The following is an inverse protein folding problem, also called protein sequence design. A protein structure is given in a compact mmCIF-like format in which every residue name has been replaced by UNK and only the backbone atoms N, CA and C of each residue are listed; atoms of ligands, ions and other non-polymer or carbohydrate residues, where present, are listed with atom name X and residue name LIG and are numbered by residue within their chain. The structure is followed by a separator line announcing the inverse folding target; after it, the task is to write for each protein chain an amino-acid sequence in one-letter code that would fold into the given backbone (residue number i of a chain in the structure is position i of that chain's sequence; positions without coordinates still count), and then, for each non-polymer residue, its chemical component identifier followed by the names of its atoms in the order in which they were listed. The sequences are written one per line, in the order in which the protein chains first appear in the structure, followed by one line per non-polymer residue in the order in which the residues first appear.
data_IF_522453751750
#
_entry.id   IF_522453751750
#
_cell.length_a   1.000
_cell.length_b   1.000
_cell.length_c   1.000
_cell.angle_alpha   90.00
_cell.angle_beta   90.00
_cell.angle_gamma   90.00
#
_symmetry.space_group_name_H-M   'P 1'
#
loop_
_entity.id
_entity.type
_entity.pdbx_description
1 polymer ?
#
# COMPACT_ATOMS: atom_id res chain seq x y z
N UNK A 1 5.65 -27.43 -6.66
CA UNK A 1 4.30 -28.84 -6.18
C UNK A 1 3.39 -28.19 -7.52
N UNK A 2 2.86 -29.40 -7.84
CA UNK A 2 2.18 -29.54 -8.88
C UNK A 2 0.72 -30.92 -8.29
N UNK A 3 -0.27 -30.06 -8.86
CA UNK A 3 -1.39 -30.76 -7.87
C UNK A 3 -2.77 -30.52 -9.21
N UNK A 4 -3.91 -31.51 -9.16
CA UNK A 4 -5.14 -30.93 -9.65
C UNK A 4 -6.14 -30.66 -8.58
N UNK A 5 -7.09 -29.57 -8.83
CA UNK A 5 -8.07 -29.15 -8.56
C UNK A 5 -9.19 -29.21 -9.01
N UNK A 6 -10.63 -29.27 -7.89
CA UNK A 6 -11.54 -30.10 -8.49
C UNK A 6 -12.16 -28.28 -9.02
N UNK A 7 -12.67 -28.45 -10.74
CA UNK A 7 -13.79 -27.32 -10.97
C UNK A 7 -15.33 -27.99 -10.52
N UNK A 8 -16.03 -26.75 -10.51
CA UNK A 8 -17.34 -26.84 -10.43
C UNK A 8 -17.83 -25.97 -10.19
N UNK A 9 -19.42 -25.65 -10.58
CA UNK A 9 -20.41 -24.67 -10.94
C UNK A 9 -20.80 -24.11 -9.47
N UNK A 10 -20.54 -22.82 -8.92
CA UNK A 10 -20.96 -22.37 -7.95
C UNK A 10 -22.22 -21.10 -8.58
N UNK A 11 -23.39 -21.32 -8.45
CA UNK A 11 -24.31 -20.67 -8.96
C UNK A 11 -24.03 -20.53 -10.53
N UNK A 12 -24.09 -19.70 -11.37
CA UNK A 12 -24.22 -19.49 -12.79
C UNK A 12 -22.68 -19.05 -13.36
N UNK A 13 -21.53 -19.53 -12.32
CA UNK A 13 -20.02 -19.39 -12.60
C UNK A 13 -19.54 -20.35 -12.47
N UNK A 14 -18.31 -20.99 -13.17
CA UNK A 14 -17.61 -21.68 -13.04
C UNK A 14 -16.24 -21.00 -11.93
N UNK A 15 -16.09 -22.21 -11.18
CA UNK A 15 -15.15 -22.16 -9.63
C UNK A 15 -14.15 -23.30 -9.73
N UNK A 16 -12.80 -23.16 -8.87
CA UNK A 16 -12.11 -24.08 -9.11
C UNK A 16 -11.78 -23.94 -7.39
N UNK A 17 -12.03 -24.99 -6.96
CA UNK A 17 -11.74 -25.36 -5.31
C UNK A 17 -9.98 -25.54 -5.22
N UNK A 18 -9.21 -24.34 -4.84
CA UNK A 18 -8.11 -24.26 -4.43
C UNK A 18 -8.10 -24.93 -3.07
N UNK A 19 -6.60 -26.15 -3.68
CA UNK A 19 -5.72 -26.61 -2.07
C UNK A 19 -5.68 -25.65 -1.10
N UNK A 20 -5.26 -26.36 0.29
CA UNK A 20 -4.92 -25.88 0.97
C UNK A 20 -3.57 -24.67 1.10
N UNK A 21 -2.68 -25.56 0.23
CA UNK A 21 -0.79 -24.92 -0.22
C UNK A 21 -1.45 -23.86 -1.07
N UNK A 22 -2.00 -23.65 -1.69
CA UNK A 22 -2.48 -22.79 -2.29
C UNK A 22 -3.43 -21.83 -1.99
N UNK A 23 -3.82 -21.53 -0.76
CA UNK A 23 -4.52 -20.76 -0.62
C UNK A 23 -4.19 -19.17 -0.82
N UNK A 24 -4.62 -18.55 -0.84
CA UNK A 24 -4.68 -16.92 -0.64
C UNK A 24 -5.16 -16.35 0.53
N UNK A 25 -4.79 -15.13 0.63
CA UNK A 25 -4.52 -14.49 2.28
C UNK A 25 -6.00 -12.78 1.41
N UNK A 26 -5.69 -12.70 -0.14
CA UNK A 26 -6.66 -11.71 -0.45
C UNK A 26 -7.94 -11.83 -0.74
N UNK A 27 -8.84 -11.09 -0.60
CA UNK A 27 -10.29 -11.14 -0.97
C UNK A 27 -10.57 -11.16 -2.81
N UNK A 28 -9.36 -10.64 -3.26
CA UNK A 28 -9.42 -10.42 -5.03
C UNK A 28 -8.41 -11.03 -5.31
N UNK A 29 -8.35 -11.27 -6.69
CA UNK A 29 -7.23 -11.39 -7.87
C UNK A 29 -6.90 -10.79 -8.89
N UNK A 30 -6.32 -11.03 -9.70
CA UNK A 30 -5.90 -10.32 -10.71
C UNK A 30 -5.76 -11.73 -11.86
N UNK A 31 -6.28 -11.77 -12.83
CA UNK A 31 -7.05 -12.90 -13.53
C UNK A 31 -5.90 -12.64 -14.71
N UNK A 32 -5.21 -13.58 -15.43
CA UNK A 32 -4.46 -13.03 -16.64
C UNK A 32 -4.51 -14.86 -17.07
N UNK A 33 -4.68 -14.92 -18.86
CA UNK A 33 -4.68 -16.16 -19.51
C UNK A 33 -3.52 -16.15 -20.34
N UNK A 34 -2.75 -16.82 -20.24
CA UNK A 34 -1.43 -16.94 -21.09
C UNK A 34 -1.16 -18.48 -21.84
N UNK A 35 -1.83 -18.21 -22.92
CA UNK A 35 -1.85 -19.41 -23.92
C UNK A 35 -2.93 -20.46 -23.00
N UNK A 36 -2.50 -21.92 -22.89
CA UNK A 36 -3.61 -22.64 -22.22
C UNK A 36 -3.66 -22.73 -20.34
N UNK A 37 -2.75 -21.44 -20.09
CA UNK A 37 -2.39 -21.00 -18.22
C UNK A 37 -3.68 -20.12 -17.89
N UNK A 38 -4.10 -19.86 -16.92
CA UNK A 38 -4.37 -19.39 -16.03
C UNK A 38 -3.77 -18.58 -15.03
N UNK A 39 -3.19 -17.55 -14.71
CA UNK A 39 -2.70 -16.97 -13.72
C UNK A 39 -3.11 -16.67 -12.76
N UNK A 40 -3.68 -16.48 -11.63
CA UNK A 40 -3.95 -16.06 -10.43
C UNK A 40 -2.72 -14.84 -10.22
N UNK A 41 -3.16 -13.94 -9.55
CA UNK A 41 -2.27 -13.12 -8.81
C UNK A 41 -3.15 -12.43 -7.51
N UNK A 42 -2.53 -12.55 -6.17
CA UNK A 42 -3.43 -11.56 -5.22
C UNK A 42 -3.43 -10.01 -5.52
N UNK A 43 -4.19 -9.15 -5.32
CA UNK A 43 -4.58 -7.74 -5.60
C UNK A 43 -4.48 -7.29 -4.19
N UNK A 44 -3.49 -7.04 -4.05
CA UNK A 44 -3.14 -6.08 -2.59
C UNK A 44 -4.16 -4.71 -2.60
N UNK A 45 -4.49 -4.32 -1.13
CA UNK A 45 -5.39 -3.27 -1.68
C UNK A 45 -4.35 -1.85 -1.48
N UNK A 46 -4.69 -1.21 -2.24
CA UNK A 46 -3.42 -0.06 -2.71
C UNK A 46 -3.93 0.97 -1.58
N UNK A 47 -3.47 2.00 -1.47
CA UNK A 47 -3.95 3.23 -0.55
C UNK A 47 -5.13 3.95 -1.27
N UNK A 48 -5.08 4.12 -2.36
CA UNK A 48 -6.31 4.07 -2.87
C UNK A 48 -7.47 3.63 -2.53
N UNK A 49 -7.46 2.44 -3.18
CA UNK A 49 -8.76 1.80 -2.82
C UNK A 49 -9.07 1.61 -1.23
N UNK A 50 -8.16 2.00 0.22
CA UNK A 50 -8.68 2.11 1.33
C UNK A 50 -8.99 3.82 1.33
N UNK A 51 -8.62 4.51 0.80
CA UNK A 51 -9.37 6.66 0.84
C UNK A 51 -9.79 6.13 0.00
N UNK A 52 -10.62 5.57 -1.18
CA UNK A 52 -12.37 5.70 -1.95
C UNK A 52 -12.92 4.76 -1.14
N UNK A 53 -12.94 4.24 0.58
CA UNK A 53 -13.69 3.52 1.59
C UNK A 53 -14.18 4.11 2.29
N UNK A 54 -13.22 5.50 2.67
CA UNK A 54 -13.59 6.09 3.87
C UNK A 54 -14.44 6.95 3.62
N UNK A 55 -15.56 7.80 4.58
CA UNK A 55 -16.30 8.62 4.32
C UNK A 55 -15.87 9.92 3.93
N UNK A 56 -16.48 10.23 2.83
CA UNK A 56 -16.23 12.03 2.97
C UNK A 56 -16.35 12.73 4.19
N UNK A 57 -15.03 13.72 4.32
CA UNK A 57 -15.00 14.42 5.35
C UNK A 57 -16.23 15.63 5.47
N UNK A 58 -16.90 15.47 7.01
CA UNK A 58 -17.93 16.38 6.91
C UNK A 58 -17.58 17.86 7.05
N UNK A 59 -18.85 19.28 6.61
CA UNK A 59 -18.27 19.93 7.01
C UNK A 59 -17.70 20.73 7.96
N UNK A 60 -17.94 19.73 8.78
CA UNK A 60 -17.51 20.46 10.07
C UNK A 60 -15.93 19.83 10.49
N UNK A 61 -15.53 18.68 9.95
CA UNK A 61 -14.51 18.57 9.84
C UNK A 61 -13.59 18.98 8.85
N UNK A 62 -14.02 19.66 8.11
CA UNK A 62 -13.19 20.47 6.98
C UNK A 62 -12.74 22.03 7.32
N UNK A 63 -13.65 22.86 8.05
CA UNK A 63 -13.77 23.44 8.97
C UNK A 63 -12.37 23.24 9.82
N UNK A 64 -12.38 22.31 10.70
CA UNK A 64 -11.74 22.07 11.99
C UNK A 64 -10.19 21.92 11.34
N UNK A 65 -10.06 21.28 10.12
CA UNK A 65 -8.65 21.22 9.07
C UNK A 65 -8.03 22.42 8.73
N UNK A 66 -8.81 23.59 8.49
CA UNK A 66 -8.33 24.65 7.91
C UNK A 66 -7.79 25.67 8.99
N UNK A 67 -8.54 25.80 9.86
CA UNK A 67 -8.10 25.94 11.22
C UNK A 67 -6.71 25.65 11.81
N UNK A 68 -6.43 24.37 11.69
CA UNK A 68 -5.23 23.73 12.20
C UNK A 68 -3.98 23.87 11.15
N UNK A 69 -4.18 23.95 9.42
CA UNK A 69 -3.63 24.45 8.90
C UNK A 69 -2.92 25.76 9.07
N UNK A 70 -3.82 26.84 9.12
CA UNK A 70 -3.49 28.14 9.39
C UNK A 70 -2.63 27.95 10.71
N UNK A 71 -2.65 27.03 11.50
CA UNK A 71 -2.28 26.90 12.46
C UNK A 71 -0.73 26.57 12.25
N UNK A 72 -0.30 25.44 11.72
CA UNK A 72 0.90 24.67 11.34
C UNK A 72 1.94 26.25 10.28
N UNK A 73 2.93 26.28 11.51
CA UNK A 73 4.16 26.60 11.25
C UNK A 73 5.06 25.60 11.00
N UNK A 74 5.19 25.77 9.72
CA UNK A 74 6.39 25.10 8.75
C UNK A 74 7.67 25.96 8.27
N UNK A 75 8.55 26.59 9.55
CA UNK A 75 9.03 27.97 8.83
C UNK A 75 10.61 27.40 7.58
N UNK A 76 10.55 27.53 6.95
CA UNK A 76 11.92 27.26 6.01
C UNK A 76 12.81 26.53 6.73
N UNK A 77 13.43 25.16 5.92
CA UNK A 77 14.51 24.71 6.47
C UNK A 77 15.56 25.96 7.25
N UNK A 78 16.05 25.50 8.44
CA UNK A 78 17.00 26.32 8.88
C UNK A 78 18.49 25.54 8.20
N UNK A 79 19.10 26.84 7.87
CA UNK A 79 20.49 27.23 7.34
C UNK A 79 21.32 26.34 8.64
N UNK A 80 22.24 25.32 8.79
CA UNK A 80 23.03 24.10 9.49
C UNK A 80 24.40 24.29 9.07
N UNK A 81 25.10 25.25 10.00
CA UNK A 81 26.39 24.96 9.53
C UNK A 81 26.88 23.22 10.10
N UNK A 82 27.06 22.78 9.56
CA UNK A 82 27.52 21.13 9.21
C UNK A 82 28.47 21.17 10.29
N UNK A 83 29.98 22.20 9.60
CA UNK A 83 31.19 21.67 9.94
C UNK A 83 31.34 22.08 11.21
N UNK A 84 31.00 22.91 12.13
CA UNK A 84 30.51 23.36 13.47
C UNK A 84 29.86 21.91 14.39
N UNK A 85 29.23 21.40 13.64
CA UNK A 85 28.27 20.61 13.78
C UNK A 85 28.62 18.90 13.97
N UNK A 86 29.48 18.58 13.40
CA UNK A 86 30.06 17.61 12.77
C UNK A 86 31.32 17.07 13.60
N UNK A 87 31.99 18.19 13.88
CA UNK A 87 33.24 18.41 14.51
C UNK A 87 34.34 18.25 13.28
N UNK A 88 35.35 19.07 13.49
CA UNK A 88 36.45 18.35 12.48
C UNK A 88 37.53 17.30 13.25
N UNK A 89 36.96 16.23 13.04
CA UNK A 89 37.74 15.35 12.82
C UNK A 89 38.98 15.61 11.98
N UNK A 90 39.72 16.68 11.65
CA UNK A 90 40.64 16.96 11.33
C UNK A 90 41.64 17.38 12.18
N UNK A 91 42.24 16.11 13.05
CA UNK A 91 43.56 16.34 13.10
C UNK A 91 44.68 14.95 12.81
N UNK A 92 45.38 15.67 11.86
CA UNK A 92 46.32 14.64 11.31
C UNK A 92 47.02 16.04 12.20
N UNK A 93 47.85 15.33 13.13
CA UNK A 93 49.14 15.89 14.21
C UNK A 93 50.16 15.42 13.62
N UNK A 94 51.19 17.09 13.43
CA UNK A 94 52.37 16.68 13.08
C UNK A 94 52.87 15.99 13.71
#
# INVERSE_FOLDING_TARGET
MITTAAVFMSGNSQAVRLPKEFQLHSKRVLIERRGDEIVLREKKATVRDILKSLPPLSPEASKEWELVEARLNDPAPQDRNWNALLGSDANPAK
#
